data_IF_148688926351
#
_entry.id   IF_148688926351
#
_cell.length_a   1.000
_cell.length_b   1.000
_cell.length_c   1.000
_cell.angle_alpha   90.00
_cell.angle_beta   90.00
_cell.angle_gamma   90.00
#
_symmetry.space_group_name_H-M   'P 1'
#
loop_
_entity.id
_entity.type
_entity.pdbx_description
1 polymer ?
#
# COMPACT_ATOMS: atom_id res chain seq x y z
N UNK A 1 12.76 -1.04 -16.38
CA UNK A 1 13.56 -1.79 -15.27
C UNK A 1 13.83 -2.94 -15.70
N UNK A 2 14.96 -3.65 -15.37
CA UNK A 2 14.92 -4.99 -15.16
C UNK A 2 15.53 -4.91 -13.89
N UNK A 3 14.64 -4.93 -13.20
CA UNK A 3 14.05 -5.33 -11.54
C UNK A 3 14.35 -6.95 -11.43
N UNK A 4 15.68 -6.95 -10.98
CA UNK A 4 16.16 -8.10 -10.61
C UNK A 4 15.80 -8.40 -9.19
N UNK A 5 14.80 -9.26 -9.37
CA UNK A 5 13.95 -9.92 -8.19
C UNK A 5 15.23 -10.33 -7.34
N UNK A 6 15.54 -10.23 -6.64
CA UNK A 6 16.55 -10.60 -5.56
C UNK A 6 16.27 -11.80 -4.96
N UNK A 7 16.64 -12.79 -5.50
CA UNK A 7 16.64 -14.09 -4.92
C UNK A 7 17.20 -14.34 -3.21
N UNK A 8 16.07 -14.44 -2.53
CA UNK A 8 17.13 -13.77 -1.23
C UNK A 8 16.92 -15.60 -0.39
N UNK A 9 17.64 -16.05 -0.43
CA UNK A 9 18.11 -17.63 0.48
C UNK A 9 17.66 -17.37 2.08
N UNK A 10 16.80 -17.76 2.10
CA UNK A 10 16.39 -17.59 4.05
C UNK A 10 17.13 -19.13 4.38
N UNK A 11 17.70 -18.85 5.91
CA UNK A 11 18.64 -20.04 6.28
C UNK A 11 17.22 -20.74 7.58
N UNK A 12 16.40 -19.96 7.74
CA UNK A 12 14.90 -20.16 8.10
C UNK A 12 13.97 -19.59 8.05
N UNK A 13 12.79 -20.26 8.52
CA UNK A 13 11.50 -19.46 8.46
C UNK A 13 11.22 -18.47 9.04
N UNK A 14 11.70 -18.34 10.52
CA UNK A 14 11.83 -17.08 11.16
C UNK A 14 11.90 -15.90 10.27
N UNK A 15 13.40 -16.09 9.90
CA UNK A 15 14.30 -14.94 9.15
C UNK A 15 13.51 -14.58 8.02
N UNK A 16 12.69 -15.40 6.98
CA UNK A 16 12.05 -15.33 6.01
C UNK A 16 10.29 -14.42 6.14
N UNK A 17 9.92 -14.55 7.79
CA UNK A 17 8.71 -13.85 7.87
C UNK A 17 9.73 -12.52 8.44
N UNK A 18 10.22 -12.50 9.01
CA UNK A 18 10.79 -10.89 9.54
C UNK A 18 11.09 -9.80 8.46
N UNK A 19 11.88 -10.91 7.38
CA UNK A 19 12.30 -10.18 6.02
C UNK A 19 10.76 -9.70 4.99
N UNK A 20 10.28 -10.99 5.16
CA UNK A 20 8.63 -10.36 4.04
C UNK A 20 8.11 -9.32 5.43
N UNK A 21 7.83 -9.14 6.44
CA UNK A 21 7.36 -8.80 7.19
C UNK A 21 7.83 -6.91 6.70
N UNK A 22 9.61 -6.51 7.08
CA UNK A 22 9.95 -5.50 6.91
C UNK A 22 9.55 -4.98 5.66
N UNK A 23 9.94 -5.98 4.39
CA UNK A 23 9.61 -5.55 2.58
C UNK A 23 8.08 -5.07 2.69
N UNK A 24 7.22 -5.89 3.48
CA UNK A 24 6.00 -5.70 3.38
C UNK A 24 5.18 -3.69 3.85
N UNK A 25 6.08 -3.58 4.78
CA UNK A 25 6.11 -2.50 5.57
C UNK A 25 7.10 -1.51 4.79
N UNK A 26 7.95 -1.58 4.16
CA UNK A 26 8.57 -0.76 3.26
C UNK A 26 8.08 -0.23 2.18
N UNK A 27 7.55 -1.14 1.47
CA UNK A 27 6.46 -1.02 0.19
C UNK A 27 5.35 -0.56 0.41
N UNK A 28 4.45 -0.83 1.19
CA UNK A 28 3.25 -0.12 1.33
C UNK A 28 3.17 1.39 2.14
N UNK A 29 4.30 1.55 3.22
CA UNK A 29 4.47 2.98 3.85
C UNK A 29 5.15 3.66 3.50
N UNK A 30 6.34 3.61 2.80
CA UNK A 30 7.13 4.69 2.55
C UNK A 30 7.61 4.60 0.76
N UNK A 31 7.74 3.59 0.16
CA UNK A 31 7.94 3.31 -1.55
C UNK A 31 7.00 4.09 -2.18
N UNK A 32 7.63 5.67 -3.23
CA UNK A 32 6.66 5.98 -4.04
C UNK A 32 6.33 5.04 -5.00
N UNK A 33 5.09 4.68 -5.67
CA UNK A 33 4.71 4.03 -6.93
C UNK A 33 4.30 5.11 -7.83
N UNK A 34 4.62 4.86 -9.04
CA UNK A 34 4.92 5.26 -10.08
C UNK A 34 3.21 5.57 -10.83
N UNK A 35 2.06 5.08 -10.73
CA UNK A 35 0.73 4.47 -10.94
C UNK A 35 0.27 4.92 -10.20
N UNK A 36 0.67 5.39 -8.55
CA UNK A 36 -0.25 6.48 -7.50
C UNK A 36 0.17 7.62 -7.73
N UNK A 37 1.21 8.27 -8.71
CA UNK A 37 1.79 9.74 -9.02
C UNK A 37 2.49 9.77 -7.98
N UNK A 38 3.29 8.75 -7.32
CA UNK A 38 4.65 8.98 -6.77
C UNK A 38 4.48 9.11 -5.06
N UNK A 39 3.14 8.51 -4.66
CA UNK A 39 3.14 8.06 -3.26
C UNK A 39 3.04 6.70 -3.06
N UNK A 40 3.43 6.63 -1.73
CA UNK A 40 3.53 5.26 -1.11
C UNK A 40 1.74 4.85 -1.28
N UNK A 41 1.23 3.24 -1.18
CA UNK A 41 0.05 2.90 -0.92
C UNK A 41 -1.02 3.41 -0.12
N UNK A 42 -0.40 3.46 1.21
CA UNK A 42 -1.11 3.67 2.12
C UNK A 42 -1.83 5.12 2.16
N UNK A 43 -1.02 6.00 1.72
CA UNK A 43 -1.05 7.15 1.27
C UNK A 43 -2.25 6.92 0.30
N UNK A 44 -1.98 6.58 -0.84
CA UNK A 44 -3.22 6.34 -1.72
C UNK A 44 -4.57 6.13 -1.48
N UNK A 45 -4.23 4.46 -0.28
CA UNK A 45 -5.74 4.05 0.33
C UNK A 45 -5.97 5.28 1.12
N UNK A 46 -5.88 6.06 2.13
CA UNK A 46 -5.97 7.01 3.11
C UNK A 46 -6.79 8.20 2.00
N UNK A 47 -6.54 8.78 0.62
CA UNK A 47 -6.82 9.66 -0.01
C UNK A 47 -8.01 8.74 -0.48
N UNK A 48 -8.33 8.18 -1.03
CA UNK A 48 -9.08 7.54 -1.21
C UNK A 48 -10.66 6.93 -0.44
N UNK A 49 -9.53 6.58 0.72
CA UNK A 49 -11.27 6.92 1.70
C UNK A 49 -11.54 7.96 2.22
N UNK A 50 -10.90 8.94 2.51
CA UNK A 50 -11.14 10.31 2.60
C UNK A 50 -12.37 10.91 1.33
N UNK A 51 -11.99 10.53 0.06
CA UNK A 51 -12.63 11.17 -0.76
C UNK A 51 -14.27 9.86 -1.04
N UNK A 52 -14.52 8.70 -0.94
CA UNK A 52 -15.36 8.32 -0.28
C UNK A 52 -16.24 8.62 0.27
N UNK A 53 -15.55 8.75 1.65
CA UNK A 53 -16.26 9.99 2.45
C UNK A 53 -16.94 11.07 2.46
N UNK A 54 -16.29 11.67 1.87
CA UNK A 54 -16.73 13.08 0.65
C UNK A 54 -17.75 13.08 0.50
N UNK A 55 -18.01 11.89 -0.61
CA UNK A 55 -18.81 11.76 -1.38
C UNK A 55 -20.25 11.23 -0.97
N UNK A 56 -19.52 10.21 0.16
CA UNK A 56 -21.13 9.73 0.92
C UNK A 56 -21.71 11.14 1.61
N UNK A 57 -20.77 11.98 2.00
CA UNK A 57 -21.71 13.04 3.09
C UNK A 57 -22.29 14.38 1.96
N UNK A 58 -21.47 14.11 0.80
CA UNK A 58 -22.46 15.16 -0.22
C UNK A 58 -23.50 14.62 -0.82
N UNK A 59 -23.82 13.48 -0.46
CA UNK A 59 -24.99 12.87 -1.27
C UNK A 59 -26.26 12.24 0.36
N UNK A 60 -26.80 13.74 0.81
CA UNK A 60 -27.67 12.95 1.89
C UNK A 60 -29.49 12.89 0.96
N UNK A 61 -29.29 12.16 0.05
CA UNK A 61 -30.15 11.90 -0.51
C UNK A 61 -30.43 10.50 -0.96
N UNK A 62 -30.93 9.51 -0.14
CA UNK A 62 -31.64 8.20 0.00
C UNK A 62 -31.96 8.10 1.06
N UNK A 63 -32.72 8.60 1.26
CA UNK A 63 -34.31 8.03 2.97
C UNK A 63 -35.59 8.20 1.83
N UNK A 64 -36.07 7.49 0.50
CA UNK A 64 -37.34 7.00 -0.04
C UNK A 64 -36.42 5.48 -0.70
#
# INVERSE_FOLDING_TARGET
>A
RYECLNEQWFLSLPQARQCIADWRQDYNEVRPHSSLGRIPPAQFAQQQRIQTNAAANLNPQVLD
#
